data_IF_276156902929
#
_entry.id   IF_276156902929
#
_cell.length_a   1.000
_cell.length_b   1.000
_cell.length_c   1.000
_cell.angle_alpha   90.00
_cell.angle_beta   90.00
_cell.angle_gamma   90.00
#
_symmetry.space_group_name_H-M   'P 1'
#
loop_
_entity.id
_entity.type
_entity.pdbx_description
1 polymer ?
#
# COMPACT_ATOMS: atom_id res chain seq x y z
N UNK A 1 5.78 4.85 -12.63
CA UNK A 1 4.55 3.89 -13.14
C UNK A 1 3.29 4.96 -13.61
N UNK A 2 2.89 4.30 -14.53
CA UNK A 2 1.70 4.92 -15.24
C UNK A 2 0.68 5.34 -14.35
N UNK A 3 0.30 6.27 -13.83
CA UNK A 3 -1.27 6.99 -13.43
C UNK A 3 -0.85 6.82 -11.76
N UNK A 4 0.69 6.55 -11.63
CA UNK A 4 1.17 6.23 -9.74
C UNK A 4 1.35 8.19 -9.06
N UNK A 5 0.50 7.81 -7.89
CA UNK A 5 0.33 9.08 -7.13
C UNK A 5 0.88 8.68 -5.92
N UNK A 6 2.40 9.30 -5.70
CA UNK A 6 2.92 9.47 -4.27
C UNK A 6 2.78 10.51 -3.78
N UNK A 7 2.51 10.73 -2.40
CA UNK A 7 2.86 12.41 -1.54
C UNK A 7 3.56 11.97 -0.70
N UNK A 8 3.85 12.93 0.53
CA UNK A 8 3.83 12.95 1.57
C UNK A 8 5.88 12.46 1.53
N UNK A 9 5.81 12.08 2.82
CA UNK A 9 7.62 11.82 3.10
C UNK A 9 7.92 10.41 2.96
N UNK A 10 8.91 10.04 2.08
CA UNK A 10 9.90 8.98 1.92
C UNK A 10 8.25 7.42 1.73
N UNK A 11 7.66 8.44 0.47
CA UNK A 11 6.72 7.33 0.12
C UNK A 11 6.84 6.66 -1.24
N UNK A 12 6.65 6.03 -1.97
CA UNK A 12 6.72 5.16 -3.48
C UNK A 12 5.29 4.59 -3.85
N UNK A 13 5.28 5.01 -5.06
CA UNK A 13 4.38 4.43 -5.81
C UNK A 13 4.61 4.27 -6.92
N UNK A 14 5.21 2.36 -7.20
CA UNK A 14 5.71 2.04 -8.07
C UNK A 14 4.53 1.13 -8.76
N UNK A 15 3.70 0.45 -8.71
CA UNK A 15 2.80 -0.49 -9.29
C UNK A 15 1.99 1.03 -10.68
N UNK A 16 1.33 0.10 -11.14
CA UNK A 16 0.65 0.95 -12.39
C UNK A 16 -0.47 0.92 -11.44
N UNK A 17 -1.12 2.74 -11.49
CA UNK A 17 -2.13 3.20 -10.70
C UNK A 17 -2.20 3.14 -9.39
N UNK A 18 -1.16 3.24 -9.04
CA UNK A 18 -1.13 2.87 -7.80
C UNK A 18 -0.81 4.21 -6.92
N UNK A 19 -1.79 4.43 -5.61
CA UNK A 19 -1.50 5.71 -4.93
C UNK A 19 -1.00 5.19 -3.39
N UNK A 20 0.02 6.01 -2.99
CA UNK A 20 0.81 6.17 -1.65
C UNK A 20 1.24 7.45 -1.38
N UNK A 21 0.76 7.56 -0.01
CA UNK A 21 0.35 8.58 0.83
C UNK A 21 0.81 8.32 2.08
N UNK A 22 1.66 9.83 2.76
CA UNK A 22 1.92 9.49 4.16
C UNK A 22 3.43 9.27 4.31
N UNK A 23 3.86 8.44 5.29
CA UNK A 23 4.87 8.56 5.46
C UNK A 23 5.44 7.36 5.59
N UNK A 24 6.54 6.89 4.63
CA UNK A 24 6.88 5.04 4.71
C UNK A 24 6.23 4.92 4.27
N UNK A 25 5.19 4.82 3.53
CA UNK A 25 4.47 4.09 2.58
C UNK A 25 5.34 3.59 1.01
N UNK A 26 4.42 2.59 0.86
CA UNK A 26 5.01 1.59 0.00
C UNK A 26 3.70 0.71 -1.29
N UNK A 27 3.56 1.51 -2.36
CA UNK A 27 3.00 0.47 -3.17
C UNK A 27 3.72 -0.09 -4.36
N UNK A 28 3.46 -1.45 -4.19
CA UNK A 28 4.32 -2.12 -5.47
C UNK A 28 3.65 -2.96 -6.11
N UNK A 29 1.92 -3.41 -6.16
CA UNK A 29 1.69 -3.95 -7.02
C UNK A 29 0.57 -3.00 -7.49
N UNK A 30 0.29 -3.50 -9.12
CA UNK A 30 -0.85 -2.56 -9.82
C UNK A 30 -2.39 -2.46 -9.24
N UNK A 31 -2.67 -1.09 -9.36
CA UNK A 31 -4.05 -1.03 -8.49
C UNK A 31 -3.96 -0.88 -6.79
N UNK A 32 -2.77 -0.60 -6.64
CA UNK A 32 -2.99 -0.87 -5.14
C UNK A 32 -2.61 0.52 -4.67
N UNK A 33 -3.05 0.69 -2.90
CA UNK A 33 -2.90 1.45 -2.39
C UNK A 33 -2.76 1.75 -0.91
N UNK A 34 -1.55 2.77 -0.83
CA UNK A 34 -1.04 2.43 1.10
C UNK A 34 -0.51 3.67 1.43
N UNK A 35 -1.20 3.84 3.01
CA UNK A 35 -1.51 5.19 3.33
C UNK A 35 -1.41 4.96 4.53
N UNK A 36 -0.94 6.19 5.23
CA UNK A 36 -0.19 6.13 6.55
C UNK A 36 0.88 6.09 6.83
N UNK A 37 1.42 5.50 8.04
CA UNK A 37 2.68 5.54 8.67
C UNK A 37 2.94 4.04 8.38
N UNK A 38 4.44 3.91 7.21
CA UNK A 38 5.16 2.92 7.52
C UNK A 38 3.67 1.58 6.64
N UNK A 39 3.42 1.88 5.79
CA UNK A 39 2.31 0.99 5.24
C UNK A 39 2.93 0.44 4.22
N UNK A 40 2.36 -0.72 3.85
CA UNK A 40 2.84 -1.66 2.47
C UNK A 40 2.12 -2.24 1.68
N UNK A 41 1.79 -2.12 0.53
CA UNK A 41 0.29 -2.74 -0.35
C UNK A 41 1.45 -3.23 -1.50
N UNK A 42 1.74 -4.34 -1.50
CA UNK A 42 3.03 -4.96 -2.45
C UNK A 42 2.05 -5.75 -3.79
N UNK A 43 0.83 -6.49 -3.63
CA UNK A 43 0.31 -7.18 -4.70
C UNK A 43 -1.01 -6.86 -5.45
N UNK A 44 -1.30 -7.01 -6.42
CA UNK A 44 -2.36 -6.62 -6.73
C UNK A 44 -4.01 -5.80 -6.64
N UNK A 45 -4.30 -4.67 -6.95
CA UNK A 45 -5.29 -4.62 -5.98
C UNK A 45 -5.42 -4.69 -4.23
N UNK A 46 -3.92 -4.54 -3.68
CA UNK A 46 -3.65 -4.37 -2.39
C UNK A 46 -4.07 -3.13 -1.54
N UNK A 47 -4.83 -3.07 -0.37
CA UNK A 47 -4.98 -1.49 0.19
C UNK A 47 -4.18 -1.88 1.79
N UNK A 48 -3.47 -0.69 2.19
CA UNK A 48 -2.68 -0.82 3.04
C UNK A 48 -2.95 0.82 3.99
N UNK A 49 -3.17 0.51 5.14
CA UNK A 49 -3.62 1.75 5.85
C UNK A 49 -3.48 1.53 7.07
N UNK A 50 -2.99 2.80 7.86
CA UNK A 50 -2.88 2.64 9.36
C UNK A 50 -1.36 2.67 9.61
N UNK A 51 -1.06 2.25 10.89
CA UNK A 51 0.69 2.24 10.86
C UNK A 51 1.08 0.84 10.68
N UNK A 52 2.23 0.56 10.70
CA UNK A 52 2.77 -0.03 10.55
C UNK A 52 1.79 -1.74 9.93
N UNK A 53 0.78 -1.38 8.94
CA UNK A 53 0.22 -2.54 7.77
C UNK A 53 0.58 -2.60 6.69
N UNK A 54 0.70 -3.94 6.67
CA UNK A 54 1.11 -4.78 5.55
C UNK A 54 -0.40 -5.66 4.53
N UNK A 55 -0.44 -5.06 3.34
CA UNK A 55 -1.00 -6.15 2.33
C UNK A 55 -0.09 -6.77 1.13
N UNK A 56 0.03 -7.74 1.64
CA UNK A 56 0.74 -8.69 0.73
C UNK A 56 0.13 -9.40 0.27
N UNK A 57 -1.24 -9.77 0.14
CA UNK A 57 -2.03 -10.95 -0.73
C UNK A 57 -2.79 -10.37 -1.53
N UNK A 58 -3.23 -10.83 -3.16
CA UNK A 58 -3.76 -10.27 -4.03
C UNK A 58 -5.30 -9.61 -3.31
N UNK A 59 -5.35 -8.88 -3.71
CA UNK A 59 -6.71 -8.37 -3.51
C UNK A 59 -7.01 -8.02 -2.14
N UNK A 60 -5.27 -7.83 -1.13
CA UNK A 60 -6.08 -8.16 0.46
C UNK A 60 -6.50 -6.79 1.21
N UNK A 61 -6.78 -6.47 1.98
CA UNK A 61 -7.08 -5.03 2.51
C UNK A 61 -6.08 -5.36 3.87
N UNK A 62 -5.56 -4.36 4.50
CA UNK A 62 -4.93 -4.86 5.95
C UNK A 62 -5.37 -3.39 6.58
N UNK A 63 -5.39 -3.12 8.25
CA UNK A 63 -5.89 -1.88 8.49
C UNK A 63 -5.99 -1.53 9.64
N UNK A 64 -5.29 -0.32 10.15
CA UNK A 64 -5.26 -0.37 11.80
C UNK A 64 -3.69 -0.41 12.21
N UNK A 65 -2.85 -1.55 13.22
CA UNK A 65 -2.04 -1.23 13.77
C UNK A 65 -1.61 -2.02 13.93
N UNK A 66 -0.05 -2.21 13.18
CA UNK A 66 0.62 -3.63 13.28
C UNK A 66 -0.11 -4.73 12.67
N UNK A 67 -0.77 -4.69 11.80
CA UNK A 67 -1.94 -5.44 10.95
C UNK A 67 -1.37 -6.13 9.67
N UNK A 68 -1.60 -7.28 9.26
CA UNK A 68 -0.97 -7.62 7.86
C UNK A 68 -1.95 -8.87 7.24
N UNK A 69 -2.14 -8.61 6.14
CA UNK A 69 -3.25 -9.27 5.33
C UNK A 69 -2.47 -10.33 4.41
N UNK A 70 -1.63 -11.29 4.82
CA UNK A 70 -1.43 -12.26 3.48
C UNK A 70 -1.92 -12.71 2.55
N UNK A 71 -3.27 -13.13 2.80
CA UNK A 71 -3.87 -14.37 2.15
C UNK A 71 -4.91 -12.93 1.15
N UNK A 72 -4.94 -13.81 0.13
CA UNK A 72 -6.18 -13.17 -0.80
C UNK A 72 -7.31 -13.41 -0.50
N UNK A 73 -8.12 -11.86 -0.75
CA UNK A 73 -9.20 -12.11 0.07
C UNK A 73 -10.29 -11.83 -0.98
#
# INVERSE_FOLDING_TARGET
MDYSHAEGAYTTASGNHSHAEGYYTKTSGPYSHAEGFSTTASRSCSHAEGANTTASGNHSHAEGNYTKATHKA
#
